data_IF_199144761309
#
_entry.id   IF_199144761309
#
_cell.length_a   1.000
_cell.length_b   1.000
_cell.length_c   1.000
_cell.angle_alpha   90.00
_cell.angle_beta   90.00
_cell.angle_gamma   90.00
#
_symmetry.space_group_name_H-M   'P 1'
#
loop_
_entity.id
_entity.type
_entity.pdbx_description
1 polymer ?
#
# COMPACT_ATOMS: atom_id res chain seq x y z
N UNK A 1 17.18 24.71 10.88
CA UNK A 1 18.26 24.24 9.70
C UNK A 1 16.61 24.29 8.74
N UNK A 2 16.85 25.27 7.77
CA UNK A 2 15.90 25.32 6.25
C UNK A 2 16.37 24.37 5.96
N UNK A 3 15.31 23.16 5.06
CA UNK A 3 15.69 21.89 4.34
C UNK A 3 16.16 22.60 2.84
N UNK A 4 16.71 22.25 1.79
CA UNK A 4 17.35 22.61 0.45
C UNK A 4 16.09 21.84 -0.29
N UNK A 5 16.31 22.00 -1.78
CA UNK A 5 15.17 20.97 -2.79
C UNK A 5 16.61 19.80 -2.72
N UNK A 6 17.25 19.67 -2.29
CA UNK A 6 17.93 18.04 -2.42
C UNK A 6 17.25 17.45 -0.98
N UNK A 7 17.56 18.20 -0.07
CA UNK A 7 16.80 17.47 1.18
C UNK A 7 15.45 17.17 0.67
N UNK A 8 14.71 17.82 -0.08
CA UNK A 8 13.09 17.41 -0.52
C UNK A 8 13.04 16.21 -1.80
N UNK A 9 13.84 16.24 -1.95
CA UNK A 9 14.30 14.96 -3.84
C UNK A 9 14.38 13.57 -2.78
N UNK A 10 15.13 13.94 -1.80
CA UNK A 10 15.99 12.97 -0.95
C UNK A 10 14.41 11.84 -0.35
N UNK A 11 13.75 13.08 0.31
CA UNK A 11 12.97 12.85 1.79
C UNK A 11 11.43 11.89 0.25
N UNK A 12 11.43 12.65 -0.58
CA UNK A 12 10.47 12.16 -1.95
C UNK A 12 11.15 10.83 -2.18
N UNK A 13 12.42 10.57 -2.57
CA UNK A 13 12.65 9.25 -2.93
C UNK A 13 12.40 8.03 -1.72
N UNK A 14 13.32 8.49 -0.76
CA UNK A 14 12.92 7.32 0.33
C UNK A 14 11.12 7.48 0.20
N UNK A 15 10.36 8.22 0.60
CA UNK A 15 8.78 7.50 1.08
C UNK A 15 8.42 7.01 -0.69
N UNK A 16 8.99 6.97 -1.70
CA UNK A 16 8.49 6.24 -2.57
C UNK A 16 9.28 5.00 -2.63
N UNK A 17 10.27 4.90 -2.17
CA UNK A 17 11.05 3.37 -1.56
C UNK A 17 9.99 3.06 -0.74
N UNK A 18 9.44 3.55 0.13
CA UNK A 18 8.51 2.74 1.34
C UNK A 18 7.52 2.37 0.82
N UNK A 19 6.92 3.20 -0.31
CA UNK A 19 5.14 2.90 -1.30
C UNK A 19 5.38 1.27 -1.86
N UNK A 20 6.60 1.48 -2.08
CA UNK A 20 7.41 0.13 -3.18
C UNK A 20 7.49 -0.81 -2.25
N UNK A 21 8.30 -0.57 -1.20
CA UNK A 21 8.54 -1.80 -0.32
C UNK A 21 6.94 -2.99 0.42
N UNK A 22 5.95 -1.35 0.92
CA UNK A 22 4.61 -2.07 1.21
C UNK A 22 4.04 -2.71 0.21
N UNK A 23 3.81 -2.21 -1.11
CA UNK A 23 3.55 -3.20 -2.47
C UNK A 23 3.95 -4.73 -2.31
N UNK A 24 5.46 -4.53 -2.12
CA UNK A 24 5.73 -5.73 -1.98
C UNK A 24 5.89 -6.64 -0.89
N UNK A 25 5.41 -6.06 -0.28
CA UNK A 25 5.31 -6.68 1.37
C UNK A 25 3.85 -7.21 1.09
N UNK A 26 2.80 -6.14 0.63
CA UNK A 26 1.52 -7.00 0.53
C UNK A 26 1.53 -8.33 -0.26
N UNK A 27 1.96 -8.04 -1.63
CA UNK A 27 2.57 -9.05 -3.07
C UNK A 27 2.85 -10.36 -1.97
N UNK A 28 3.68 -10.31 -1.51
CA UNK A 28 4.39 -11.84 -0.68
C UNK A 28 3.33 -12.06 0.08
N UNK A 29 2.86 -11.50 1.03
CA UNK A 29 1.70 -12.03 2.23
C UNK A 29 0.92 -12.88 1.76
N UNK A 30 0.38 -12.15 0.59
CA UNK A 30 -1.02 -12.41 -0.51
C UNK A 30 -0.94 -13.36 -0.84
N UNK A 31 0.32 -13.52 -1.75
CA UNK A 31 0.72 -15.19 -2.61
C UNK A 31 0.69 -16.09 -1.43
N UNK A 32 1.54 -16.04 -0.70
CA UNK A 32 1.87 -16.91 0.37
C UNK A 32 0.15 -17.45 1.11
N UNK A 33 -0.60 -16.58 1.31
CA UNK A 33 -2.02 -16.73 1.83
C UNK A 33 -2.38 -17.95 0.42
N UNK A 34 -2.45 -17.39 -0.56
CA UNK A 34 -3.48 -17.82 -1.49
C UNK A 34 -2.14 -19.25 -1.77
N UNK A 35 -1.09 -19.93 -1.44
CA UNK A 35 -0.38 -20.71 -1.55
C UNK A 35 -1.12 -21.61 -0.49
N UNK A 36 -1.35 -21.29 0.56
CA UNK A 36 -1.67 -22.13 2.03
C UNK A 36 -2.80 -22.73 1.81
N UNK A 37 -3.77 -21.55 1.48
CA UNK A 37 -5.06 -21.92 0.56
C UNK A 37 -5.36 -23.01 -0.31
N UNK A 38 -4.82 -22.98 -1.14
CA UNK A 38 -4.88 -23.41 -2.56
C UNK A 38 -4.52 -25.06 -2.01
N UNK A 39 -3.37 -25.47 -1.74
CA UNK A 39 -2.67 -26.63 -0.59
C UNK A 39 -3.08 -27.31 0.67
N UNK A 40 -4.12 -26.65 1.74
CA UNK A 40 -4.22 -26.67 2.90
C UNK A 40 -5.78 -26.65 3.02
N UNK A 41 -6.35 -26.58 1.91
CA UNK A 41 -7.82 -26.24 2.11
C UNK A 41 -8.92 -27.16 3.21
N UNK A 42 -8.55 -28.57 3.31
CA UNK A 42 -9.36 -29.30 3.49
C UNK A 42 -8.78 -29.61 5.08
N UNK A 43 -7.46 -29.20 5.31
CA UNK A 43 -6.62 -29.50 6.40
C UNK A 43 -6.80 -27.98 7.54
N UNK A 44 -7.64 -27.27 7.05
CA UNK A 44 -7.76 -25.69 7.79
C UNK A 44 -9.03 -25.70 8.64
N UNK A 45 -9.82 -26.96 8.51
CA UNK A 45 -11.06 -26.60 8.87
C UNK A 45 -10.77 -27.36 10.38
N UNK A 46 -12.32 -26.26 11.56
CA UNK A 46 -12.17 -26.10 13.23
C UNK A 46 -10.58 -26.10 13.75
N UNK A 47 -10.04 -25.37 13.19
CA UNK A 47 -8.67 -25.54 13.66
C UNK A 47 -7.83 -23.63 14.02
N UNK A 48 -7.38 -23.54 15.16
CA UNK A 48 -6.69 -22.38 15.46
C UNK A 48 -5.57 -21.45 14.52
N UNK A 49 -5.58 -22.60 13.20
CA UNK A 49 -4.84 -22.20 12.05
C UNK A 49 -5.64 -21.53 10.98
N UNK A 50 -6.93 -21.46 11.13
CA UNK A 50 -7.86 -20.34 10.34
C UNK A 50 -8.27 -19.23 11.34
N UNK A 51 -8.15 -18.86 12.42
CA UNK A 51 -8.50 -17.82 13.20
C UNK A 51 -6.83 -17.21 12.77
N UNK A 52 -5.26 -17.69 12.76
CA UNK A 52 -4.00 -17.10 12.78
C UNK A 52 -4.44 -16.49 11.17
N UNK A 53 -4.51 -17.41 10.38
CA UNK A 53 -4.65 -17.22 9.11
C UNK A 53 -5.59 -16.03 8.60
N UNK A 54 -6.92 -15.75 9.05
CA UNK A 54 -7.80 -14.73 8.97
C UNK A 54 -6.91 -13.34 9.73
N UNK A 55 -6.61 -13.34 10.90
CA UNK A 55 -6.12 -12.33 11.61
C UNK A 55 -4.92 -12.28 10.90
N UNK A 56 -3.82 -12.60 10.19
CA UNK A 56 -2.92 -12.26 9.40
C UNK A 56 -2.95 -11.28 8.45
N UNK A 57 -4.25 -12.30 7.76
CA UNK A 57 -5.29 -11.54 6.21
C UNK A 57 -5.30 -10.28 6.41
N UNK A 58 -6.26 -9.68 7.53
CA UNK A 58 -6.95 -8.64 7.59
C UNK A 58 -5.44 -7.62 7.99
N UNK A 59 -4.66 -7.60 9.21
CA UNK A 59 -3.96 -6.99 10.20
C UNK A 59 -2.88 -6.86 8.62
N UNK A 60 -2.08 -7.72 7.97
CA UNK A 60 -1.64 -7.02 6.99
C UNK A 60 -2.19 -6.25 5.62
N UNK A 61 -3.17 -6.30 5.63
CA UNK A 61 -4.22 -5.72 4.77
C UNK A 61 -4.34 -4.33 5.27
N UNK A 62 -4.83 -4.26 6.39
CA UNK A 62 -5.01 -2.86 6.80
C UNK A 62 -3.66 -2.14 7.23
N UNK A 63 -2.82 -2.80 8.06
CA UNK A 63 -1.38 -2.34 7.22
C UNK A 63 -0.92 -1.83 6.18
N UNK A 64 -1.42 -2.21 5.42
CA UNK A 64 -0.76 -1.53 4.17
C UNK A 64 -1.62 -0.52 3.53
N UNK A 65 -2.65 -0.57 3.49
CA UNK A 65 -4.06 0.56 3.68
C UNK A 65 -2.92 1.78 4.04
N UNK A 66 -3.37 1.51 5.39
CA UNK A 66 -2.78 2.87 6.11
C UNK A 66 -1.21 3.30 5.99
N UNK A 67 0.06 2.66 5.80
CA UNK A 67 1.19 2.42 5.35
C UNK A 67 1.03 3.62 3.99
N UNK A 68 0.50 2.63 2.98
CA UNK A 68 0.36 3.26 1.88
C UNK A 68 -0.38 4.77 1.45
N UNK A 69 -1.16 4.68 2.07
CA UNK A 69 -2.30 6.90 3.06
C UNK A 69 -1.10 7.11 2.98
N UNK A 70 -0.30 7.15 4.26
CA UNK A 70 0.99 7.56 4.57
C UNK A 70 2.03 8.28 3.70
N UNK A 71 2.48 7.27 2.87
CA UNK A 71 3.39 7.57 1.80
C UNK A 71 3.24 8.78 1.27
N UNK A 72 1.50 7.42 0.36
CA UNK A 72 1.35 8.83 -0.78
C UNK A 72 1.23 10.36 -0.05
N UNK A 73 0.37 9.71 0.80
CA UNK A 73 0.34 11.98 1.24
C UNK A 73 1.41 12.61 1.55
N UNK A 74 2.73 11.79 2.42
CA UNK A 74 3.93 12.73 2.17
C UNK A 74 4.29 13.32 0.47
N UNK A 75 4.41 12.11 -0.19
CA UNK A 75 4.87 12.78 -2.09
C UNK A 75 4.00 13.22 -2.26
N UNK A 76 2.67 13.65 -1.91
CA UNK A 76 1.92 14.80 -2.33
C UNK A 76 2.36 16.14 -1.72
N UNK A 77 2.29 15.72 -0.44
CA UNK A 77 3.33 17.38 0.47
C UNK A 77 4.68 17.77 0.00
N UNK A 78 5.55 16.76 -0.54
CA UNK A 78 6.97 17.15 -0.98
C UNK A 78 6.76 17.88 -2.23
N UNK A 79 6.00 17.47 -2.78
CA UNK A 79 6.18 17.77 -4.37
C UNK A 79 4.80 19.57 -4.28
N UNK A 80 4.66 20.03 -3.46
CA UNK A 80 4.13 20.79 -3.59
C UNK A 80 4.98 22.05 -3.14
N UNK A 81 6.54 21.38 -2.21
CA UNK A 81 7.53 22.21 -1.60
C UNK A 81 8.51 22.53 -2.45
N UNK A 82 8.13 21.54 -3.89
CA UNK A 82 9.53 21.60 -4.26
C UNK A 82 9.32 22.60 -5.84
N UNK A 83 10.47 23.23 -5.97
CA UNK A 83 10.23 24.64 -6.57
C UNK A 83 9.86 25.07 -8.34
N UNK A 84 9.06 26.58 -8.41
CA UNK A 84 7.94 26.38 -9.70
C UNK A 84 8.71 25.74 -10.91
N UNK A 85 9.17 25.48 -11.20
CA UNK A 85 9.84 24.82 -12.37
C UNK A 85 9.77 23.16 -12.45
N UNK A 86 10.11 22.81 -11.46
CA UNK A 86 9.17 21.54 -11.56
C UNK A 86 7.90 21.12 -11.32
N UNK A 87 7.05 22.23 -10.97
CA UNK A 87 5.70 22.02 -10.77
C UNK A 87 5.57 22.23 -12.35
N UNK A 88 6.00 23.44 -12.91
CA UNK A 88 5.56 23.43 -14.64
C UNK A 88 5.51 22.41 -15.67
N UNK A 89 6.64 20.97 -15.29
CA UNK A 89 7.44 20.17 -15.97
C UNK A 89 6.29 19.42 -16.43
N UNK A 90 6.08 18.60 -17.02
CA UNK A 90 5.45 17.34 -17.93
C UNK A 90 5.13 16.59 -16.33
N UNK A 91 6.51 16.06 -15.79
CA UNK A 91 5.89 15.02 -14.75
C UNK A 91 5.42 15.65 -13.42
N UNK A 92 6.03 17.27 -12.97
CA UNK A 92 4.88 17.92 -11.92
C UNK A 92 3.38 18.02 -12.16
N UNK A 93 2.97 18.21 -13.38
CA UNK A 93 1.83 18.47 -13.66
C UNK A 93 0.97 16.99 -13.79
N UNK A 94 1.62 16.09 -14.10
CA UNK A 94 0.40 14.94 -14.12
C UNK A 94 0.63 14.25 -12.64
N UNK A 95 1.71 14.82 -11.01
CA UNK A 95 1.98 14.29 -10.43
C UNK A 95 0.61 15.10 -9.53
N UNK A 96 0.62 16.58 -9.51
CA UNK A 96 -0.22 17.34 -8.74
C UNK A 96 -1.67 16.87 -9.94
N UNK A 97 -1.84 16.23 -11.23
CA UNK A 97 -3.15 16.16 -11.42
C UNK A 97 -3.73 14.96 -10.69
N UNK A 98 -3.01 14.42 -9.55
CA UNK A 98 -3.39 12.88 -9.40
C UNK A 98 -4.34 13.08 -8.13
N UNK A 99 -6.16 12.58 -8.44
CA UNK A 99 -6.74 12.96 -7.17
C UNK A 99 -6.59 11.85 -5.93
N UNK A 100 -5.92 12.66 -5.08
CA UNK A 100 -5.57 11.78 -4.12
C UNK A 100 -6.95 10.84 -3.06
N UNK A 101 -7.95 11.26 -2.94
CA UNK A 101 -9.54 10.69 -2.84
C UNK A 101 -9.44 9.73 -3.17
N UNK A 102 -9.32 9.47 -4.80
CA UNK A 102 -9.79 8.51 -5.53
C UNK A 102 -8.78 7.33 -5.81
N UNK A 103 -7.23 7.65 -5.20
CA UNK A 103 -6.53 6.93 -4.74
C UNK A 103 -6.55 5.98 -3.66
N UNK A 104 -7.42 6.84 -2.73
CA UNK A 104 -7.33 6.23 -1.38
C UNK A 104 -8.80 4.94 -1.92
N UNK A 105 -9.65 5.68 -2.23
CA UNK A 105 -10.76 4.49 -2.77
C UNK A 105 -10.53 3.29 -3.33
N UNK A 106 -10.15 3.75 -4.57
CA UNK A 106 -9.17 3.10 -5.31
C UNK A 106 -8.29 1.88 -4.77
N UNK A 107 -7.12 2.24 -3.61
CA UNK A 107 -6.74 1.31 -3.07
C UNK A 107 -6.90 -0.03 -1.88
N UNK A 108 -8.03 1.10 -1.05
CA UNK A 108 -9.36 0.34 -0.26
C UNK A 108 -9.68 -0.58 -0.81
N UNK A 109 -10.22 -0.50 -2.13
CA UNK A 109 -11.42 -0.96 -2.62
C UNK A 109 -10.63 -2.51 -3.67
N UNK A 110 -9.47 -2.26 -3.72
CA UNK A 110 -8.88 -3.00 -4.59
C UNK A 110 -7.95 -4.29 -3.09
N UNK A 111 -7.95 -3.50 -2.23
CA UNK A 111 -7.02 -4.30 -1.21
C UNK A 111 -7.95 -5.44 -0.48
N UNK A 112 -9.60 -4.54 -0.09
CA UNK A 112 -10.93 -5.18 0.25
C UNK A 112 -11.33 -6.10 -0.14
N UNK A 113 -11.14 -6.29 -1.85
CA UNK A 113 -11.51 -7.33 -2.28
C UNK A 113 -11.10 -8.75 -2.43
N UNK A 114 -9.76 -8.56 -2.53
CA UNK A 114 -8.56 -9.64 -2.11
C UNK A 114 -8.97 -9.96 -0.70
N UNK A 115 -9.01 -9.29 0.29
CA UNK A 115 -9.15 -9.97 1.83
C UNK A 115 -10.48 -10.67 1.89
N UNK A 116 -11.94 -9.91 1.30
CA UNK A 116 -13.05 -10.70 1.00
C UNK A 116 -13.10 -12.14 0.63
N UNK A 117 -11.99 -12.34 -0.90
CA UNK A 117 -11.54 -14.04 -1.43
C UNK A 117 -10.92 -14.39 -0.61
N UNK A 118 -9.95 -14.14 0.14
CA UNK A 118 -9.12 -14.76 1.05
C UNK A 118 -10.18 -15.04 1.99
N UNK A 119 -10.91 -14.61 3.11
CA UNK A 119 -11.99 -14.43 3.82
C UNK A 119 -12.97 -15.85 3.66
N UNK A 120 -13.46 -15.50 2.52
CA UNK A 120 -14.35 -16.42 2.53
C UNK A 120 -13.81 -17.85 1.52
N UNK A 121 -12.48 -17.94 1.46
CA UNK A 121 -11.72 -19.43 1.39
C UNK A 121 -11.58 -19.81 2.76
N UNK A 122 -11.24 -19.64 3.70
CA UNK A 122 -11.05 -19.81 5.17
C UNK A 122 -11.90 -20.21 5.58
N UNK A 123 -13.15 -19.74 5.36
CA UNK A 123 -14.35 -20.41 6.00
C UNK A 123 -15.55 -20.52 5.38
#
# INVERSE_FOLDING_TARGET
MKMDTEDYIDLLSARAADARAMIMFFAVIHTGLLVVLGFAGEGLQDSGTQLALAAVTVLTSLWTVFFMDDCMQDLFAIAKDLPEDFQSSNVGRRFTAVPVPVFRVVNFAVIGLIVVAELLAIY
#
